data_IF_522195988945
#
_entry.id   IF_522195988945
#
_cell.length_a   1.000
_cell.length_b   1.000
_cell.length_c   1.000
_cell.angle_alpha   90.00
_cell.angle_beta   90.00
_cell.angle_gamma   90.00
#
_symmetry.space_group_name_H-M   'P 1'
#
loop_
_entity.id
_entity.type
_entity.pdbx_description
1 polymer ?
#
# COMPACT_ATOMS: atom_id res chain seq x y z
N UNK A 1 10.06 18.07 -4.60
CA UNK A 1 10.74 17.70 -3.61
C UNK A 1 10.97 16.21 -2.75
N UNK A 2 11.85 15.74 -2.43
CA UNK A 2 11.92 13.73 -2.19
C UNK A 2 11.97 14.14 -0.32
N UNK A 3 11.04 13.61 -0.09
CA UNK A 3 11.12 13.13 2.10
C UNK A 3 11.90 12.34 1.98
N UNK A 4 12.74 12.57 2.87
CA UNK A 4 13.85 11.07 3.24
C UNK A 4 13.00 10.48 4.62
N UNK A 5 12.91 9.66 3.91
CA UNK A 5 12.67 8.34 5.40
C UNK A 5 13.28 7.50 5.82
N UNK A 6 13.52 7.13 6.97
CA UNK A 6 14.79 6.71 7.99
C UNK A 6 14.17 5.27 7.94
N UNK A 7 14.66 4.13 7.57
CA UNK A 7 14.43 2.57 7.85
C UNK A 7 15.61 1.94 8.11
N UNK A 8 14.90 0.67 9.09
CA UNK A 8 16.02 -0.06 10.31
C UNK A 8 17.19 -0.90 8.96
N UNK A 9 18.43 -1.27 9.22
CA UNK A 9 19.01 -1.58 8.02
C UNK A 9 18.81 -2.81 7.73
N UNK A 10 18.30 -3.95 8.84
CA UNK A 10 17.92 -5.20 8.73
C UNK A 10 16.67 -5.12 8.03
N UNK A 11 15.52 -4.24 8.35
CA UNK A 11 14.79 -4.00 7.23
C UNK A 11 14.99 -4.21 6.14
N UNK A 12 15.93 -2.81 5.39
CA UNK A 12 16.82 -2.70 4.43
C UNK A 12 17.21 -3.77 3.51
N UNK A 13 17.93 -4.23 4.39
CA UNK A 13 18.48 -5.75 3.54
C UNK A 13 16.91 -7.03 3.23
N UNK A 14 16.28 -7.33 3.88
CA UNK A 14 15.36 -7.94 3.52
C UNK A 14 14.03 -7.14 2.18
N UNK A 15 14.00 -5.69 1.99
CA UNK A 15 13.56 -4.74 1.45
C UNK A 15 14.33 -5.12 0.00
N UNK A 16 15.79 -4.96 0.21
CA UNK A 16 16.44 -5.53 -1.00
C UNK A 16 16.21 -6.84 -1.91
N UNK A 17 16.41 -8.17 -0.72
CA UNK A 17 16.46 -8.97 -1.34
C UNK A 17 14.81 -10.03 -2.46
N UNK A 18 13.52 -9.16 -1.19
CA UNK A 18 12.45 -8.96 -1.95
C UNK A 18 12.25 -8.33 -3.24
N UNK A 19 12.81 -6.80 -3.57
CA UNK A 19 12.88 -6.33 -4.54
C UNK A 19 13.56 -7.21 -5.72
N UNK A 20 14.85 -7.80 -5.44
CA UNK A 20 15.68 -8.38 -6.37
C UNK A 20 14.94 -9.78 -6.45
N UNK A 21 13.83 -10.51 -5.72
CA UNK A 21 13.37 -11.38 -5.96
C UNK A 21 12.28 -11.31 -6.71
N UNK A 22 11.78 -10.39 -6.98
CA UNK A 22 10.43 -9.89 -7.55
C UNK A 22 10.79 -8.92 -8.75
N UNK A 23 12.20 -9.59 -9.19
CA UNK A 23 12.40 -8.57 -10.35
C UNK A 23 12.68 -6.85 -10.73
N UNK A 24 12.51 -6.11 -9.41
CA UNK A 24 12.69 -4.77 -9.62
C UNK A 24 14.01 -4.37 -10.38
N UNK A 25 13.93 -3.23 -11.39
CA UNK A 25 14.87 -2.40 -11.30
C UNK A 25 15.91 -1.94 -10.28
N UNK A 26 15.37 -1.62 -9.19
CA UNK A 26 15.53 -0.85 -7.57
C UNK A 26 15.04 -1.14 -6.99
N UNK A 27 15.57 -1.10 -5.78
CA UNK A 27 14.97 -0.86 -4.40
C UNK A 27 14.45 0.18 -4.44
N UNK A 28 14.60 1.28 -5.06
CA UNK A 28 13.59 2.23 -5.29
C UNK A 28 12.19 2.25 -5.45
N UNK A 29 12.34 1.86 -6.69
CA UNK A 29 11.02 1.41 -7.33
C UNK A 29 10.16 0.51 -7.06
N UNK A 30 11.21 -0.72 -6.38
CA UNK A 30 10.50 -1.43 -5.68
C UNK A 30 9.27 -0.35 -4.35
N UNK A 31 10.04 0.00 -3.39
CA UNK A 31 9.81 0.71 -2.36
C UNK A 31 8.67 1.31 -2.58
N UNK A 32 8.32 2.44 -3.34
CA UNK A 32 7.86 3.25 -4.26
C UNK A 32 6.36 2.56 -4.80
N UNK A 33 6.44 1.69 -5.21
CA UNK A 33 5.35 0.62 -5.89
C UNK A 33 4.39 0.17 -5.26
N UNK A 34 5.08 -0.73 -4.06
CA UNK A 34 4.21 -0.83 -2.34
C UNK A 34 4.10 0.38 -1.88
N UNK A 35 4.44 1.01 -1.63
CA UNK A 35 3.66 1.93 -0.59
C UNK A 35 2.68 2.76 -1.44
N UNK A 36 2.78 2.79 -3.12
CA UNK A 36 1.36 3.41 -3.63
C UNK A 36 -0.12 2.27 -3.96
N UNK A 37 0.65 1.55 -4.25
CA UNK A 37 -0.01 0.21 -3.47
C UNK A 37 -1.06 0.06 -1.88
N UNK A 38 -0.11 -0.04 -0.78
CA UNK A 38 -0.37 -0.25 0.53
C UNK A 38 -1.57 1.42 0.71
N UNK A 39 -0.99 2.35 -0.08
CA UNK A 39 -1.86 4.05 0.33
C UNK A 39 -3.21 3.47 -0.57
N UNK A 40 -3.29 3.21 -1.78
CA UNK A 40 -4.77 2.46 -2.48
C UNK A 40 -5.67 2.07 -2.12
N UNK A 41 -4.76 0.63 -1.16
CA UNK A 41 -6.07 -0.24 -0.84
C UNK A 41 -6.09 0.16 0.41
N UNK A 42 -5.47 0.92 1.12
CA UNK A 42 -6.17 1.96 2.31
C UNK A 42 -7.08 2.96 2.19
N UNK A 43 -7.37 3.21 0.81
CA UNK A 43 -8.29 4.48 0.77
C UNK A 43 -9.41 3.55 0.25
N UNK A 44 -9.45 2.85 -0.82
CA UNK A 44 -10.53 1.78 -1.20
C UNK A 44 -10.84 1.08 0.02
N UNK A 45 -10.36 0.54 1.29
CA UNK A 45 -10.66 -0.07 2.02
C UNK A 45 -11.56 1.32 3.15
N UNK A 46 -11.21 2.37 3.22
CA UNK A 46 -12.20 3.39 4.25
C UNK A 46 -12.84 3.53 3.02
N UNK A 47 -13.19 3.91 1.52
CA UNK A 47 -14.45 4.09 0.54
C UNK A 47 -15.60 2.75 0.61
N UNK A 48 -15.05 1.78 0.91
CA UNK A 48 -15.86 0.45 0.83
C UNK A 48 -16.67 0.80 2.32
N UNK A 49 -15.57 1.22 3.37
CA UNK A 49 -16.60 1.14 4.49
C UNK A 49 -17.84 2.45 4.53
N UNK A 50 -17.01 3.21 3.56
CA UNK A 50 -18.76 4.58 3.42
C UNK A 50 -19.61 4.00 2.14
N UNK A 51 -19.00 2.87 1.70
CA UNK A 51 -20.11 2.61 0.50
C UNK A 51 -21.25 1.81 1.15
N UNK A 52 -20.62 0.77 1.94
CA UNK A 52 -21.86 0.02 2.82
C UNK A 52 -21.98 0.43 3.94
N UNK A 53 -21.87 1.74 4.05
CA UNK A 53 -23.28 2.27 4.98
C UNK A 53 -24.02 3.25 3.91
N UNK A 54 -23.53 3.64 2.94
CA UNK A 54 -24.65 4.33 1.73
C UNK A 54 -25.32 3.34 1.35
N UNK A 55 -24.97 1.71 0.89
CA UNK A 55 -25.87 0.55 0.72
C UNK A 55 -27.23 0.15 1.78
N UNK A 56 -26.53 0.32 3.13
CA UNK A 56 -27.65 0.55 4.05
C UNK A 56 -28.59 0.96 4.61
N UNK A 57 -28.20 2.44 4.03
CA UNK A 57 -29.74 3.72 3.83
C UNK A 57 -30.29 3.47 3.52
N UNK A 58 -30.35 2.52 1.49
CA UNK A 58 -31.51 2.07 1.21
C UNK A 58 -32.26 0.76 0.91
N UNK A 59 -32.14 -0.02 1.92
CA UNK A 59 -33.09 -0.98 2.96
C UNK A 59 -32.73 -2.32 2.12
N UNK A 60 -31.47 -2.39 1.43
CA UNK A 60 -31.82 -3.93 0.80
C UNK A 60 -31.21 -5.30 1.28
N UNK A 61 -30.59 -5.19 2.70
CA UNK A 61 -30.60 -6.59 3.34
C UNK A 61 -31.80 -6.68 4.78
N UNK A 62 -32.30 -7.38 4.56
CA UNK A 62 -32.78 -8.23 6.11
C UNK A 62 -32.05 -9.39 5.99
#
# INVERSE_FOLDING_TARGET
MATKIKIDSHLHDRVRAASEAAGYASVEEFVMHVLEKEVSRLAEAGDDAGVIDRLKGLGYLE
#
